data_IF_688313417579
#
_entry.id   IF_688313417579
#
_cell.length_a   1.000
_cell.length_b   1.000
_cell.length_c   1.000
_cell.angle_alpha   90.00
_cell.angle_beta   90.00
_cell.angle_gamma   90.00
#
_symmetry.space_group_name_H-M   'P 1'
#
loop_
_entity.id
_entity.type
_entity.pdbx_description
1 polymer ?
#
# COMPACT_ATOMS: atom_id res chain seq x y z
N UNK A 1 -24.74 -11.15 -37.98
CA UNK A 1 -24.61 -10.17 -37.54
C UNK A 1 -24.66 -9.78 -35.74
N UNK A 2 -25.93 -10.41 -35.77
CA UNK A 2 -26.05 -10.24 -34.27
C UNK A 2 -25.23 -11.49 -33.58
N UNK A 3 -25.17 -12.75 -34.07
CA UNK A 3 -24.18 -13.67 -33.56
C UNK A 3 -23.12 -13.28 -32.65
N UNK A 4 -22.98 -12.22 -33.66
CA UNK A 4 -21.00 -11.87 -33.58
C UNK A 4 -20.87 -10.93 -32.86
N UNK A 5 -21.95 -9.71 -32.45
CA UNK A 5 -22.21 -9.01 -31.53
C UNK A 5 -22.40 -9.84 -30.14
N UNK A 6 -23.17 -10.80 -29.91
CA UNK A 6 -23.88 -11.30 -28.87
C UNK A 6 -22.32 -12.37 -28.30
N UNK A 7 -21.29 -12.87 -28.95
CA UNK A 7 -20.27 -13.45 -28.83
C UNK A 7 -18.78 -12.05 -28.58
N UNK A 8 -18.95 -11.51 -29.08
CA UNK A 8 -18.28 -10.25 -29.11
C UNK A 8 -18.26 -9.66 -27.35
N UNK A 9 -19.58 -9.36 -26.94
CA UNK A 9 -20.19 -8.67 -25.51
C UNK A 9 -19.88 -9.66 -24.67
N UNK A 10 -20.28 -11.49 -25.03
CA UNK A 10 -20.16 -12.19 -24.31
C UNK A 10 -18.16 -12.37 -23.73
N UNK A 11 -17.32 -11.96 -24.84
CA UNK A 11 -15.96 -12.08 -24.35
C UNK A 11 -15.77 -11.08 -23.27
N UNK A 12 -15.74 -10.17 -24.24
CA UNK A 12 -15.94 -8.70 -23.31
C UNK A 12 -15.99 -8.71 -21.89
N UNK A 13 -17.37 -9.40 -21.22
CA UNK A 13 -17.64 -9.87 -19.90
C UNK A 13 -16.88 -10.69 -19.54
N UNK A 14 -16.85 -11.62 -20.10
CA UNK A 14 -15.39 -12.71 -19.30
C UNK A 14 -14.61 -12.13 -19.22
N UNK A 15 -13.59 -11.47 -19.88
CA UNK A 15 -12.69 -10.96 -19.58
C UNK A 15 -12.83 -9.88 -18.49
N UNK A 16 -13.47 -9.01 -18.81
CA UNK A 16 -13.93 -8.04 -17.25
C UNK A 16 -14.12 -9.22 -15.85
N UNK A 17 -14.67 -10.25 -16.18
CA UNK A 17 -15.13 -10.75 -15.28
C UNK A 17 -13.34 -11.50 -14.58
N UNK A 18 -12.79 -11.76 -15.44
CA UNK A 18 -11.23 -12.20 -15.63
C UNK A 18 -10.08 -11.36 -14.13
N UNK A 19 -10.67 -10.17 -15.25
CA UNK A 19 -9.62 -9.56 -14.17
C UNK A 19 -9.89 -9.26 -12.86
N UNK A 20 -11.68 -9.12 -12.60
CA UNK A 20 -11.73 -8.28 -11.32
C UNK A 20 -11.55 -9.86 -10.51
N UNK A 21 -11.83 -10.57 -10.72
CA UNK A 21 -11.43 -12.11 -10.20
C UNK A 21 -10.10 -12.14 -9.38
N UNK A 22 -9.14 -12.09 -10.59
CA UNK A 22 -7.45 -11.92 -10.49
C UNK A 22 -6.71 -10.53 -9.48
N UNK A 23 -7.66 -9.22 -9.62
CA UNK A 23 -7.41 -8.79 -8.46
C UNK A 23 -8.27 -9.06 -7.33
N UNK A 24 -9.47 -9.76 -6.88
CA UNK A 24 -9.74 -10.10 -5.94
C UNK A 24 -8.76 -11.19 -4.93
N UNK A 25 -8.32 -12.07 -6.00
CA UNK A 25 -7.07 -12.95 -5.29
C UNK A 25 -5.83 -12.16 -5.14
N UNK A 26 -5.53 -11.40 -5.54
CA UNK A 26 -4.25 -10.23 -5.12
C UNK A 26 -4.66 -9.53 -4.25
N UNK A 27 -5.90 -9.46 -3.68
CA UNK A 27 -6.33 -8.56 -2.60
C UNK A 27 -6.45 -9.94 -1.12
N UNK A 28 -7.02 -11.01 -1.55
CA UNK A 28 -6.43 -12.46 -0.66
C UNK A 28 -5.06 -12.37 0.12
N UNK A 29 -4.23 -12.16 -0.95
CA UNK A 29 -2.38 -12.63 -0.74
C UNK A 29 -2.12 -11.45 -0.34
N UNK A 30 -3.06 -9.89 -0.82
CA UNK A 30 -1.78 -9.06 -0.09
C UNK A 30 -1.67 -8.84 1.45
N UNK A 31 -2.43 -8.96 2.36
CA UNK A 31 -2.25 -8.95 3.66
C UNK A 31 -0.49 -10.24 3.49
N UNK A 32 -0.84 -10.94 3.49
CA UNK A 32 -0.08 -11.94 3.81
C UNK A 32 1.84 -11.37 3.07
N UNK A 33 1.40 -11.30 1.72
CA UNK A 33 2.52 -10.74 1.19
C UNK A 33 3.07 -9.43 2.12
N UNK A 34 2.44 -8.53 2.26
CA UNK A 34 2.81 -7.67 3.04
C UNK A 34 3.67 -7.71 4.70
N UNK A 35 2.70 -8.61 5.35
CA UNK A 35 3.46 -8.96 6.52
C UNK A 35 4.68 -9.84 6.54
N UNK A 36 4.90 -10.59 5.31
CA UNK A 36 6.08 -11.30 4.98
C UNK A 36 6.92 -10.26 4.83
N UNK A 37 7.45 -9.15 4.23
CA UNK A 37 7.38 -8.26 3.53
C UNK A 37 8.36 -7.00 4.59
N UNK A 38 6.92 -7.28 5.79
CA UNK A 38 7.22 -5.73 7.58
C UNK A 38 8.04 -7.43 8.23
N UNK A 39 8.21 -8.34 8.44
CA UNK A 39 8.70 -9.60 9.15
C UNK A 39 10.46 -9.51 8.59
N UNK A 40 10.30 -9.19 6.84
CA UNK A 40 12.16 -9.25 6.46
C UNK A 40 12.31 -8.02 6.76
N UNK A 41 11.95 -6.88 7.17
CA UNK A 41 12.14 -5.09 7.22
C UNK A 41 12.33 -4.85 5.38
N UNK A 42 11.90 -5.46 5.00
CA UNK A 42 11.73 -5.12 2.93
C UNK A 42 10.69 -3.79 3.20
N UNK A 43 10.83 -2.41 4.05
CA UNK A 43 10.22 -1.70 4.17
C UNK A 43 9.81 -0.85 2.61
N UNK A 44 10.43 -0.81 1.63
CA UNK A 44 10.31 -0.15 0.28
C UNK A 44 9.45 -0.93 -0.83
N UNK A 45 9.60 -2.07 -0.86
CA UNK A 45 8.74 -3.38 -1.24
C UNK A 45 6.89 -3.61 -1.03
N UNK A 46 7.36 -4.05 0.77
CA UNK A 46 5.70 -3.15 0.87
C UNK A 46 5.22 -2.29 0.22
N UNK A 47 5.93 -1.05 0.73
CA UNK A 47 4.96 0.22 0.40
C UNK A 47 4.47 0.70 -1.19
N UNK A 48 5.48 0.04 -1.60
CA UNK A 48 5.53 0.37 -3.06
C UNK A 48 4.11 -0.87 -3.22
N UNK A 49 3.75 -2.07 -3.12
CA UNK A 49 2.90 -3.40 -2.98
C UNK A 49 1.83 -2.33 -2.34
N UNK A 50 1.60 -1.58 -1.46
CA UNK A 50 0.43 -1.06 -0.88
C UNK A 50 0.02 -0.06 -1.62
N UNK A 51 1.23 0.61 -2.21
CA UNK A 51 0.64 1.78 -3.00
C UNK A 51 0.31 1.54 -4.39
N UNK A 52 0.48 0.32 -5.15
CA UNK A 52 -0.21 -0.49 -6.20
C UNK A 52 -1.28 -1.21 -5.70
N UNK A 53 -1.90 -1.29 -4.62
CA UNK A 53 -3.09 -1.51 -4.50
C UNK A 53 -3.94 -0.76 -4.08
N UNK A 54 -3.52 0.42 -3.64
CA UNK A 54 -4.51 1.81 -3.88
C UNK A 54 -4.66 2.10 -4.77
N UNK A 55 -3.77 1.85 -6.15
CA UNK A 55 -4.49 2.29 -7.27
C UNK A 55 -5.71 1.06 -7.81
N UNK A 56 -5.08 -0.17 -7.20
CA UNK A 56 -6.09 -1.24 -7.91
C UNK A 56 -7.22 -0.99 -7.33
N UNK A 57 -7.30 -0.25 -6.52
CA UNK A 57 -8.77 -0.08 -5.45
C UNK A 57 -9.92 0.74 -6.77
N UNK A 58 -9.67 1.52 -7.50
CA UNK A 58 -10.31 2.19 -8.96
C UNK A 58 -11.33 1.08 -9.39
N UNK A 59 -10.51 -0.25 -9.36
CA UNK A 59 -11.15 -1.36 -10.25
C UNK A 59 -12.96 -1.76 -9.74
N UNK A 60 -13.13 -1.41 -8.53
CA UNK A 60 -13.71 -2.25 -7.38
C UNK A 60 -15.01 -0.96 -7.13
N UNK A 61 -14.88 0.12 -8.06
CA UNK A 61 -16.19 1.04 -7.29
C UNK A 61 -17.62 0.54 -7.33
N UNK A 62 -17.82 -0.12 -8.15
CA UNK A 62 -18.89 -1.03 -8.21
C UNK A 62 -19.34 -1.86 -6.94
N UNK A 63 -18.40 -2.56 -6.35
CA UNK A 63 -18.65 -3.11 -5.48
C UNK A 63 -18.59 -2.73 -3.99
N UNK A 64 -19.49 -1.49 -3.67
CA UNK A 64 -18.91 -0.77 -2.46
C UNK A 64 -18.56 -1.34 -0.99
N UNK A 65 -19.24 -2.64 -0.85
CA UNK A 65 -18.54 -3.48 0.88
C UNK A 65 -17.51 -3.79 0.59
N UNK A 66 -17.41 -4.41 -0.39
CA UNK A 66 -15.69 -4.75 -0.82
C UNK A 66 -14.36 -3.94 -0.56
N UNK A 67 -14.97 -2.46 -1.48
CA UNK A 67 -14.34 -1.72 -1.20
C UNK A 67 -13.97 -0.73 0.05
N UNK A 68 -15.29 -1.04 0.97
CA UNK A 68 -14.85 -0.57 2.32
C UNK A 68 -13.90 -1.21 3.18
N UNK A 69 -14.19 -2.93 2.86
CA UNK A 69 -13.18 -3.88 3.58
C UNK A 69 -11.75 -3.53 2.89
N UNK A 70 -11.22 -3.83 1.77
CA UNK A 70 -10.28 -3.14 1.42
C UNK A 70 -9.40 -1.96 1.80
N UNK A 71 -10.15 -0.68 1.48
CA UNK A 71 -9.80 0.38 2.51
C UNK A 71 -9.19 0.16 3.73
N UNK A 72 -9.96 -0.51 4.71
CA UNK A 72 -10.07 -0.95 6.32
C UNK A 72 -8.64 -1.64 6.25
N UNK A 73 -8.33 -2.62 4.92
CA UNK A 73 -7.46 -3.95 5.23
C UNK A 73 -6.00 -2.48 4.77
N UNK A 74 -5.90 -1.94 3.74
CA UNK A 74 -4.87 -0.67 3.40
C UNK A 74 -4.52 0.06 4.37
N UNK A 75 -5.43 0.86 5.37
CA UNK A 75 -4.99 1.93 6.24
C UNK A 75 -4.24 0.79 7.31
N UNK A 76 -4.82 -0.64 7.71
CA UNK A 76 -3.93 -1.21 8.56
C UNK A 76 -2.75 -1.78 8.53
N UNK A 77 -2.59 -2.08 7.33
CA UNK A 77 -1.07 -2.25 6.69
C UNK A 77 -0.23 -1.23 6.48
N UNK A 78 -0.88 -0.12 6.30
CA UNK A 78 -0.30 1.09 6.03
C UNK A 78 0.34 1.95 7.44
N UNK A 79 -0.31 1.64 8.51
CA UNK A 79 -0.35 1.87 10.11
C UNK A 79 0.78 0.77 10.75
N UNK A 80 0.49 -0.62 10.36
CA UNK A 80 2.05 -1.81 10.81
C UNK A 80 3.08 -1.25 9.96
N UNK A 81 3.15 -0.90 8.37
CA UNK A 81 3.88 -0.56 8.30
C UNK A 81 5.06 0.57 8.99
N UNK A 82 4.27 1.61 9.03
CA UNK A 82 4.68 3.06 9.48
C UNK A 82 5.28 2.69 10.81
N UNK A 83 4.38 1.90 11.76
CA UNK A 83 4.28 1.57 13.01
C UNK A 83 5.96 0.35 13.03
N UNK A 84 6.54 -0.04 12.27
CA UNK A 84 7.82 -0.91 11.67
C UNK A 84 8.74 0.12 11.45
N UNK A 85 8.62 1.09 10.87
CA UNK A 85 9.46 1.99 10.49
C UNK A 85 9.69 3.21 11.77
N UNK A 86 8.98 3.45 12.03
CA UNK A 86 8.96 4.69 13.20
C UNK A 86 9.83 4.69 14.18
N UNK A 87 10.25 3.69 14.65
CA UNK A 87 11.14 3.32 15.85
C UNK A 87 13.05 3.29 14.82
N UNK A 88 13.27 2.53 13.81
CA UNK A 88 14.19 2.55 12.73
C UNK A 88 14.24 4.53 12.20
N UNK A 89 13.38 5.14 12.24
CA UNK A 89 13.45 6.14 11.50
C UNK A 89 14.29 7.12 12.85
N UNK A 90 13.42 6.68 14.16
CA UNK A 90 13.86 7.39 14.64
C UNK A 90 15.27 7.53 15.30
N UNK A 91 15.65 6.05 15.14
CA UNK A 91 17.20 6.29 15.70
C UNK A 91 18.16 6.77 14.47
N UNK A 92 17.81 6.88 13.09
CA UNK A 92 18.26 6.93 12.14
C UNK A 92 18.38 8.73 12.09
N UNK A 93 17.41 9.39 13.03
CA UNK A 93 17.46 11.03 12.82
C UNK A 93 18.10 11.23 14.08
N UNK A 94 18.25 10.38 15.22
CA UNK A 94 19.26 10.73 16.52
C UNK A 94 20.83 10.57 15.86
N UNK A 95 20.98 9.66 15.32
CA UNK A 95 22.47 9.13 14.71
C UNK A 95 22.83 10.43 13.68
N UNK A 96 22.02 11.17 13.05
CA UNK A 96 22.12 12.17 12.08
C UNK A 96 22.43 11.44 10.88
N UNK A 97 22.07 10.23 10.37
CA UNK A 97 22.20 10.31 8.92
C UNK A 97 21.23 10.53 7.96
N UNK A 98 21.20 10.71 7.47
CA UNK A 98 20.94 12.08 6.38
C UNK A 98 20.11 10.88 5.42
N UNK A 99 21.16 10.25 4.87
CA UNK A 99 20.92 9.08 3.70
C UNK A 99 19.41 8.11 3.75
N UNK A 100 20.20 7.62 5.31
CA UNK A 100 19.01 6.50 5.95
C UNK A 100 17.70 7.14 5.98
N UNK A 101 17.84 8.69 6.09
CA UNK A 101 16.27 9.09 6.55
C UNK A 101 15.64 9.53 5.33
N UNK A 102 16.22 9.80 4.24
CA UNK A 102 16.09 10.52 2.72
C UNK A 102 15.01 8.88 2.12
N UNK A 103 15.84 7.48 2.43
CA UNK A 103 15.44 6.52 2.18
C UNK A 103 13.77 6.56 2.67
N UNK A 104 13.44 6.87 4.08
CA UNK A 104 12.26 6.41 4.55
C UNK A 104 11.12 7.19 4.32
N UNK A 105 11.59 8.37 4.32
CA UNK A 105 11.13 9.56 3.25
C UNK A 105 10.27 9.17 1.98
N UNK A 106 11.02 8.41 1.14
CA UNK A 106 10.81 8.32 -0.27
C UNK A 106 9.90 6.59 0.18
N UNK A 107 9.88 5.95 1.20
CA UNK A 107 8.94 5.42 1.25
C UNK A 107 7.79 5.19 2.70
N UNK A 108 7.76 6.94 3.10
CA UNK A 108 6.33 7.28 3.38
C UNK A 108 5.63 8.14 2.51
N UNK A 109 6.48 8.69 1.69
CA UNK A 109 6.04 9.32 0.42
C UNK A 109 5.12 8.44 -0.37
N UNK A 110 5.52 7.03 -0.68
CA UNK A 110 5.02 6.31 -2.25
C UNK A 110 3.70 6.26 -1.38
N UNK A 111 3.71 5.88 0.20
CA UNK A 111 2.27 5.73 1.17
C UNK A 111 1.56 6.64 0.70
N UNK A 112 1.83 7.84 0.89
CA UNK A 112 0.83 8.91 1.06
C UNK A 112 1.15 9.63 2.60
N UNK A 113 2.06 9.95 3.14
CA UNK A 113 1.89 9.67 4.61
C UNK A 113 3.16 10.64 4.72
N UNK A 114 3.69 11.87 4.20
CA UNK A 114 4.45 12.79 4.63
C UNK A 114 4.37 13.12 5.63
N UNK A 115 2.94 13.79 6.27
CA UNK A 115 3.11 14.41 7.39
C UNK A 115 3.34 13.28 8.29
N UNK A 116 3.27 12.51 8.30
CA UNK A 116 3.65 11.13 9.75
C UNK A 116 5.08 11.33 9.77
N UNK A 117 5.91 11.21 8.43
CA UNK A 117 7.36 11.71 8.57
C UNK A 117 7.48 12.87 9.10
N UNK A 118 6.61 13.72 8.64
CA UNK A 118 7.55 14.95 9.39
C UNK A 118 7.00 15.29 10.94
N UNK A 119 6.07 14.91 11.47
CA UNK A 119 6.19 14.62 12.58
C UNK A 119 7.10 14.02 13.37
N UNK A 120 7.43 12.91 12.83
CA UNK A 120 8.83 12.09 13.57
C UNK A 120 10.16 12.92 13.43
N UNK A 121 9.79 13.60 12.04
CA UNK A 121 11.69 14.09 11.92
C UNK A 121 11.31 15.31 12.99
N UNK A 122 10.27 16.40 13.27
CA UNK A 122 10.32 17.25 13.81
C UNK A 122 9.94 17.25 15.59
N UNK A 123 9.40 16.07 15.83
CA UNK A 123 8.84 15.41 17.09
C UNK A 123 10.78 14.95 18.13
N UNK A 124 11.40 14.02 17.08
CA UNK A 124 12.78 14.36 17.72
C UNK A 124 13.58 14.77 17.55
N UNK A 125 13.62 16.06 16.97
CA UNK A 125 14.93 16.86 16.71
C UNK A 125 14.34 17.94 17.77
N UNK A 126 13.08 18.08 18.32
CA UNK A 126 12.60 18.99 19.27
C UNK A 126 12.71 18.57 20.77
N UNK A 127 13.10 17.16 21.00
CA UNK A 127 13.50 16.24 22.26
C UNK A 127 14.31 16.95 22.80
N UNK A 128 14.40 17.34 24.34
CA UNK A 128 15.40 17.76 25.09
C UNK A 128 16.56 16.50 25.24
N UNK A 129 17.34 16.48 24.96
CA UNK A 129 18.90 15.86 25.13
C UNK A 129 19.02 15.96 26.24
#
# INVERSE_FOLDING_TARGET
>A
LEQLKRLNTMKDHMEAAREVLREAESWSTLESEVTSMLMEHNYAKAASRLSEANKSMVVFQNTPEQARYRRMLLVNLQNQLEASLSSALVAAINEQNLETCRNYFNIFNNIQREVEFRNYYYGSRRAPL
#
